data_IF_929595578730
#
_entry.id   IF_929595578730
#
_cell.length_a   1.000
_cell.length_b   1.000
_cell.length_c   1.000
_cell.angle_alpha   90.00
_cell.angle_beta   90.00
_cell.angle_gamma   90.00
#
_symmetry.space_group_name_H-M   'P 1'
#
loop_
_entity.id
_entity.type
_entity.pdbx_description
1 polymer ?
#
# COMPACT_ATOMS: atom_id res chain seq x y z
N UNK A 1 -17.67 -9.51 -7.14
CA UNK A 1 -17.87 -9.92 -5.89
C UNK A 1 -19.43 -10.37 -5.94
N UNK A 2 -19.66 -11.78 -5.40
CA UNK A 2 -20.43 -12.67 -5.42
C UNK A 2 -21.17 -12.97 -3.73
N UNK A 3 -22.23 -12.45 -3.49
CA UNK A 3 -22.83 -12.65 -2.07
C UNK A 3 -24.55 -12.71 -2.43
N UNK A 4 -25.12 -13.64 -1.98
CA UNK A 4 -26.40 -13.88 -1.52
C UNK A 4 -27.27 -12.31 -1.27
N UNK A 5 -26.77 -11.91 0.01
CA UNK A 5 -27.42 -9.91 -0.25
C UNK A 5 -26.18 -9.52 -0.09
N UNK A 6 -26.36 -7.69 -0.03
CA UNK A 6 -24.98 -6.89 -0.38
C UNK A 6 -25.86 -5.90 0.17
N UNK A 7 -24.89 -5.30 1.10
CA UNK A 7 -25.51 -3.74 1.87
C UNK A 7 -25.14 -2.71 1.16
N UNK A 8 -26.13 -2.05 1.14
CA UNK A 8 -26.43 -0.25 0.24
C UNK A 8 -25.08 0.23 -0.33
N UNK A 9 -24.56 0.28 0.23
CA UNK A 9 -22.65 0.41 0.36
C UNK A 9 -22.02 -0.33 -0.91
N UNK A 10 -22.48 -1.66 -1.03
CA UNK A 10 -21.63 -2.33 -1.76
C UNK A 10 -22.90 -1.86 -3.40
N UNK A 11 -23.84 -2.19 -3.35
CA UNK A 11 -24.76 -1.75 -4.10
C UNK A 11 -24.87 -0.27 -4.98
N UNK A 12 -24.30 0.64 -4.34
CA UNK A 12 -23.91 1.47 -5.22
C UNK A 12 -22.67 2.05 -5.63
N UNK A 13 -21.71 1.05 -5.04
CA UNK A 13 -20.25 0.75 -5.06
C UNK A 13 -20.48 0.28 -7.22
N UNK A 14 -21.34 -0.63 -7.10
CA UNK A 14 -21.69 -1.50 -8.42
C UNK A 14 -22.49 -0.49 -9.04
N UNK A 15 -23.45 0.06 -8.99
CA UNK A 15 -23.94 1.20 -9.66
C UNK A 15 -23.12 2.06 -10.10
N UNK A 16 -22.04 2.46 -9.11
CA UNK A 16 -21.16 3.85 -10.15
C UNK A 16 -20.15 2.54 -10.83
N UNK A 17 -20.29 1.48 -10.99
CA UNK A 17 -19.43 0.78 -12.08
C UNK A 17 -18.53 0.31 -11.47
N UNK A 18 -17.89 0.36 -10.08
CA UNK A 18 -16.45 0.22 -9.49
C UNK A 18 -16.54 -0.96 -8.92
N UNK A 19 -17.16 -1.95 -8.80
CA UNK A 19 -16.98 -3.60 -8.61
C UNK A 19 -18.57 -4.12 -9.49
N UNK A 20 -18.14 -5.32 -9.80
CA UNK A 20 -19.42 -6.53 -10.38
C UNK A 20 -19.64 -6.65 -9.61
N UNK A 21 -20.96 -6.99 -9.15
CA UNK A 21 -22.00 -7.56 -8.18
C UNK A 21 -22.80 -8.44 -8.37
N UNK A 22 -22.64 -9.86 -8.17
CA UNK A 22 -23.64 -10.88 -8.67
C UNK A 22 -24.16 -11.42 -7.51
N UNK A 23 -25.68 -10.60 -7.06
CA UNK A 23 -26.49 -11.00 -5.94
C UNK A 23 -26.67 -12.38 -6.24
N UNK A 24 -26.22 -13.44 -5.22
CA UNK A 24 -26.87 -14.68 -5.34
C UNK A 24 -25.15 -15.65 -4.55
N UNK A 25 -25.61 -16.90 -4.21
CA UNK A 25 -25.10 -17.62 -3.60
C UNK A 25 -23.20 -17.91 -4.03
N UNK A 26 -22.81 -18.03 -3.71
CA UNK A 26 -21.03 -19.20 -4.77
C UNK A 26 -21.61 -20.12 -5.45
N UNK A 27 -20.66 -20.69 -6.27
CA UNK A 27 -20.59 -21.64 -7.47
C UNK A 27 -19.55 -22.25 -7.54
N UNK A 28 -18.90 -23.11 -7.91
CA UNK A 28 -17.76 -23.93 -8.50
C UNK A 28 -18.20 -23.12 -9.75
N UNK A 29 -16.69 -22.27 -10.20
CA UNK A 29 -16.60 -21.59 -11.21
C UNK A 29 -16.04 -20.48 -11.04
N UNK A 30 -16.65 -19.56 -9.75
CA UNK A 30 -16.69 -18.45 -9.80
C UNK A 30 -15.17 -17.87 -9.29
N UNK A 31 -14.09 -18.74 -8.76
CA UNK A 31 -13.24 -18.47 -8.49
C UNK A 31 -11.85 -18.33 -9.62
N UNK A 32 -13.07 -19.07 -10.94
CA UNK A 32 -11.70 -18.91 -11.68
C UNK A 32 -11.36 -18.15 -12.74
N UNK A 33 -10.14 -17.59 -13.12
CA UNK A 33 -9.69 -16.37 -13.75
C UNK A 33 -9.21 -15.30 -12.80
N UNK A 34 -9.35 -15.22 -11.48
CA UNK A 34 -8.84 -14.77 -10.82
C UNK A 34 -7.75 -14.69 -10.20
N UNK A 35 -6.25 -13.54 -9.84
CA UNK A 35 -5.27 -13.80 -9.36
C UNK A 35 -5.03 -13.91 -7.85
N UNK A 36 -6.22 -13.07 -7.35
CA UNK A 36 -6.77 -13.13 -5.78
C UNK A 36 -8.07 -13.31 -5.60
N UNK A 37 -8.63 -14.07 -4.39
CA UNK A 37 -9.66 -14.38 -3.67
C UNK A 37 -9.83 -14.21 -2.28
N UNK A 38 -10.57 -13.47 -1.78
CA UNK A 38 -11.30 -12.98 -0.71
C UNK A 38 -12.42 -13.50 -0.51
N UNK A 39 -12.38 -14.69 0.90
CA UNK A 39 -14.12 -14.48 1.64
C UNK A 39 -13.94 -14.29 2.90
N UNK A 40 -14.88 -13.20 2.82
CA UNK A 40 -15.68 -12.93 3.83
C UNK A 40 -17.08 -13.42 4.35
N UNK A 41 -17.39 -14.58 4.62
CA UNK A 41 -18.69 -15.42 4.17
C UNK A 41 -18.52 -16.05 5.86
N UNK A 42 -20.32 -15.86 6.98
CA UNK A 42 -19.79 -16.90 7.90
C UNK A 42 -20.09 -18.20 7.89
N UNK A 43 -20.54 -18.48 6.14
CA UNK A 43 -20.42 -19.81 5.92
C UNK A 43 -19.87 -20.64 5.57
N UNK A 44 -18.90 -21.26 7.25
CA UNK A 44 -17.70 -22.17 6.48
C UNK A 44 -17.83 -22.81 5.30
N UNK A 45 -18.73 -23.74 4.95
CA UNK A 45 -18.86 -24.44 4.04
C UNK A 45 -18.75 -23.82 2.43
N UNK A 46 -18.89 -22.96 2.30
CA UNK A 46 -18.83 -21.75 1.28
C UNK A 46 -17.35 -21.55 1.52
N UNK A 47 -16.46 -20.94 2.55
CA UNK A 47 -15.14 -20.97 2.53
C UNK A 47 -14.53 -22.23 2.52
N UNK A 48 -14.54 -23.09 2.58
CA UNK A 48 -13.98 -24.74 2.37
C UNK A 48 -14.11 -24.72 0.72
N UNK A 49 -15.32 -24.40 0.02
CA UNK A 49 -15.77 -24.84 -1.29
C UNK A 49 -14.58 -23.85 -2.32
N UNK A 50 -15.03 -22.58 -1.68
CA UNK A 50 -13.65 -21.92 -2.44
C UNK A 50 -12.13 -22.28 -2.10
N UNK A 51 -11.70 -22.52 -0.89
CA UNK A 51 -10.40 -22.62 -0.38
C UNK A 51 -9.67 -23.93 -1.56
N UNK A 52 -11.17 -25.32 -1.55
CA UNK A 52 -10.82 -26.20 -2.15
C UNK A 52 -10.21 -25.60 -3.90
N UNK A 53 -11.62 -25.24 -4.41
CA UNK A 53 -11.38 -24.55 -6.18
C UNK A 53 -10.16 -23.87 -6.05
N UNK A 54 -9.76 -22.92 -5.15
CA UNK A 54 -8.74 -21.84 -6.04
C UNK A 54 -7.33 -22.65 -5.11
N UNK A 55 -7.27 -23.44 -4.89
CA UNK A 55 -6.03 -24.39 -4.29
C UNK A 55 -5.50 -25.11 -5.42
N UNK A 56 -7.10 -25.62 -6.37
CA UNK A 56 -6.77 -26.76 -7.62
C UNK A 56 -6.26 -25.94 -8.68
N UNK A 57 -6.55 -24.31 -8.86
CA UNK A 57 -6.54 -23.53 -9.55
C UNK A 57 -4.74 -22.47 -9.85
N UNK A 58 -4.28 -22.88 -7.87
CA UNK A 58 -3.08 -21.93 -8.06
C UNK A 58 -3.54 -20.54 -8.12
N UNK A 59 -4.81 -20.23 -7.46
CA UNK A 59 -5.04 -19.28 -6.79
C UNK A 59 -5.01 -19.11 -5.76
N UNK A 60 -4.52 -17.22 -5.02
CA UNK A 60 -3.60 -17.51 -3.38
C UNK A 60 -5.35 -16.97 -2.76
N UNK A 61 -5.83 -17.54 -2.07
CA UNK A 61 -6.84 -17.40 -1.13
C UNK A 61 -6.31 -16.37 0.11
N UNK A 62 -7.46 -15.38 0.91
CA UNK A 62 -7.36 -15.24 2.02
C UNK A 62 -9.23 -15.27 2.85
N UNK A 63 -9.38 -16.21 3.66
CA UNK A 63 -10.59 -16.34 3.86
C UNK A 63 -10.33 -15.03 5.87
N UNK A 64 -11.38 -14.55 5.85
CA UNK A 64 -11.61 -13.48 6.61
C UNK A 64 -12.44 -14.79 8.03
N UNK A 65 -11.09 -14.91 9.55
CA UNK A 65 -11.32 -15.43 10.49
C UNK A 65 -10.73 -16.70 10.45
N UNK A 66 -10.54 -17.42 9.44
CA UNK A 66 -10.39 -18.76 9.23
C UNK A 66 -9.01 -18.88 8.90
N UNK A 67 -7.53 -18.73 9.32
CA UNK A 67 -6.83 -18.58 9.35
C UNK A 67 -5.64 -19.79 8.98
N UNK A 68 -6.66 -20.71 9.24
CA UNK A 68 -6.11 -22.07 8.31
C UNK A 68 -6.15 -22.57 7.27
N UNK A 69 -7.17 -21.69 6.42
CA UNK A 69 -7.71 -21.55 4.96
C UNK A 69 -6.56 -20.78 3.97
N UNK A 70 -5.87 -19.50 4.93
CA UNK A 70 -5.14 -18.70 3.71
C UNK A 70 -4.36 -18.84 3.52
N UNK A 71 -3.64 -18.52 2.25
CA UNK A 71 -2.21 -18.43 1.63
C UNK A 71 -1.34 -17.55 2.48
N UNK A 72 -2.07 -16.48 2.32
CA UNK A 72 -1.51 -15.26 2.79
C UNK A 72 -2.30 -14.34 3.78
N UNK A 73 -1.70 -13.72 4.18
CA UNK A 73 -1.89 -12.76 5.95
C UNK A 73 -1.69 -11.37 5.20
N UNK A 74 -2.97 -10.64 6.03
CA UNK A 74 -3.27 -8.60 5.10
C UNK A 74 -2.40 -8.04 6.47
N UNK A 75 -1.61 -7.23 6.05
CA UNK A 75 -0.84 -6.35 7.02
C UNK A 75 -1.64 -5.09 7.97
N UNK A 76 -1.35 -4.77 9.04
CA UNK A 76 -1.59 -3.22 9.60
C UNK A 76 -1.35 -2.50 8.60
N UNK A 77 -2.00 -1.90 7.62
CA UNK A 77 -1.18 -0.65 6.72
C UNK A 77 -1.49 0.88 7.16
N UNK A 78 -0.45 1.55 7.47
CA UNK A 78 -1.14 3.04 7.39
C UNK A 78 -0.35 3.90 6.42
N UNK A 79 -1.00 4.38 5.96
CA UNK A 79 -0.47 5.63 4.36
C UNK A 79 -0.46 7.33 5.07
N UNK A 80 0.01 7.87 4.33
CA UNK A 80 0.71 9.21 4.36
C UNK A 80 1.30 9.91 3.10
N UNK A 81 0.57 10.07 2.44
CA UNK A 81 0.94 10.30 0.98
C UNK A 81 1.07 9.42 -0.16
N UNK A 82 2.95 9.53 -0.64
CA UNK A 82 3.55 8.09 -1.06
C UNK A 82 3.76 7.44 -0.45
N UNK A 83 3.83 7.84 0.98
CA UNK A 83 4.50 6.72 2.01
C UNK A 83 3.67 5.74 2.70
N UNK A 84 3.60 4.16 2.47
CA UNK A 84 3.03 3.30 3.25
C UNK A 84 4.10 2.55 4.47
N UNK A 85 3.61 2.53 4.87
CA UNK A 85 4.11 1.63 6.50
C UNK A 85 3.16 0.36 6.33
N UNK A 86 3.55 -1.02 6.32
CA UNK A 86 2.91 -2.45 6.34
C UNK A 86 3.35 -2.91 7.59
N UNK A 87 2.97 -3.25 8.67
CA UNK A 87 3.19 -4.17 10.05
C UNK A 87 2.77 -5.49 10.00
N UNK A 88 3.21 -6.36 10.11
CA UNK A 88 2.45 -7.74 10.20
C UNK A 88 3.19 -8.41 11.55
N UNK A 89 2.57 -9.56 11.96
CA UNK A 89 2.58 -10.34 12.91
C UNK A 89 2.48 -11.63 12.72
N UNK A 90 2.64 -11.89 11.42
CA UNK A 90 2.07 -12.96 10.52
C UNK A 90 0.60 -13.64 11.45
N UNK A 91 -0.34 -13.30 11.91
CA UNK A 91 -1.71 -13.90 12.61
C UNK A 91 -1.49 -13.20 13.94
N UNK A 92 -0.12 -13.65 14.86
CA UNK A 92 -0.17 -13.81 16.28
C UNK A 92 -0.41 -12.60 16.87
N UNK A 93 -0.24 -11.39 16.14
CA UNK A 93 -0.85 -10.43 17.03
C UNK A 93 -1.07 -9.15 16.38
N UNK A 94 -2.79 -9.16 16.10
CA UNK A 94 -3.16 -8.49 15.32
C UNK A 94 -3.47 -6.56 16.04
N UNK A 95 -3.54 -6.98 17.60
CA UNK A 95 -3.70 -5.91 18.14
C UNK A 95 -2.25 -4.66 18.40
N UNK A 96 -0.81 -5.79 18.77
CA UNK A 96 0.30 -5.57 18.33
C UNK A 96 0.43 -4.95 17.11
N UNK A 97 0.27 -5.40 15.63
CA UNK A 97 0.60 -4.72 14.61
C UNK A 97 -0.16 -3.29 14.26
N UNK A 98 -1.48 -2.82 15.05
CA UNK A 98 -2.17 -1.99 14.93
C UNK A 98 -0.93 -0.76 15.53
N UNK A 99 -0.99 -1.36 16.55
CA UNK A 99 -0.36 -0.16 18.05
C UNK A 99 1.02 0.41 17.05
N UNK A 100 2.35 -0.81 16.85
CA UNK A 100 3.28 -0.49 15.88
C UNK A 100 2.87 0.20 14.87
N UNK A 101 1.99 0.25 14.31
CA UNK A 101 1.63 0.89 12.95
C UNK A 101 1.47 2.47 13.57
N UNK A 102 0.85 2.75 14.07
CA UNK A 102 0.25 3.67 14.60
C UNK A 102 1.43 4.79 15.49
N UNK A 103 2.10 3.98 15.95
CA UNK A 103 3.54 4.76 16.24
C UNK A 103 4.61 5.05 15.51
N UNK A 104 4.98 4.07 14.80
CA UNK A 104 5.91 4.16 13.06
C UNK A 104 4.70 5.46 12.27
N UNK A 105 3.32 5.33 12.38
CA UNK A 105 2.84 6.43 11.25
C UNK A 105 3.47 7.95 12.00
N UNK A 106 3.29 8.35 13.27
CA UNK A 106 3.02 9.51 14.17
C UNK A 106 4.44 10.06 13.52
N UNK A 107 5.26 9.41 13.73
CA UNK A 107 6.92 9.75 13.18
C UNK A 107 6.86 10.42 11.42
N UNK A 108 5.56 9.41 11.17
CA UNK A 108 6.02 10.39 10.05
C UNK A 108 5.57 11.91 9.48
N UNK A 109 6.17 12.63 9.39
CA UNK A 109 5.74 14.33 9.02
C UNK A 109 5.46 14.29 7.67
N UNK A 110 4.70 15.83 7.49
CA UNK A 110 4.65 16.12 6.01
C UNK A 110 5.78 16.63 5.52
N UNK A 111 6.84 16.21 5.66
CA UNK A 111 8.42 17.05 5.43
C UNK A 111 8.77 15.46 4.77
N UNK A 112 8.29 14.51 5.14
CA UNK A 112 8.57 12.88 4.49
C UNK A 112 7.59 12.95 3.58
N UNK A 113 6.18 13.44 3.36
CA UNK A 113 6.07 13.53 1.95
C UNK A 113 6.16 14.20 1.04
N UNK A 114 6.85 15.39 1.34
CA UNK A 114 7.45 16.46 0.51
C UNK A 114 8.67 15.93 -0.16
N UNK A 115 9.53 15.37 0.80
CA UNK A 115 11.06 14.75 0.06
C UNK A 115 10.35 13.47 -0.90
N UNK A 116 9.62 12.51 -0.31
CA UNK A 116 9.46 11.59 -1.33
C UNK A 116 8.71 11.99 -3.10
N UNK A 117 8.31 13.12 -2.69
CA UNK A 117 7.46 13.56 -4.04
C UNK A 117 8.84 14.18 -4.40
N UNK A 118 9.68 15.20 -4.15
CA UNK A 118 10.48 15.44 -4.89
C UNK A 118 11.45 14.84 -5.50
N UNK A 119 11.78 13.89 -4.19
CA UNK A 119 12.53 12.08 -5.12
C UNK A 119 11.83 11.80 -6.03
N UNK A 120 10.89 11.41 -6.74
CA UNK A 120 10.11 11.04 -7.49
C UNK A 120 10.17 11.53 -8.54
N UNK A 121 9.71 13.08 -8.44
CA UNK A 121 9.90 14.16 -9.52
C UNK A 121 11.63 14.24 -10.14
N UNK A 122 12.59 14.15 -9.22
CA UNK A 122 13.60 14.27 -9.85
C UNK A 122 14.35 12.67 -10.51
N UNK A 123 14.07 11.70 -9.98
CA UNK A 123 14.14 10.42 -10.92
C UNK A 123 13.66 10.53 -12.32
N UNK A 124 12.18 11.22 -12.48
CA UNK A 124 11.53 11.57 -13.55
C UNK A 124 12.02 12.17 -14.37
N UNK A 125 12.66 13.66 -14.26
CA UNK A 125 13.48 14.30 -15.12
C UNK A 125 14.50 14.24 -14.85
N UNK A 126 15.18 13.58 -14.19
CA UNK A 126 16.66 14.12 -14.19
C UNK A 126 17.51 12.94 -15.03
N UNK A 127 18.65 12.34 -15.72
CA UNK A 127 19.42 11.97 -15.78
C UNK A 127 19.63 10.45 -14.93
N UNK A 128 20.22 9.20 -15.39
CA UNK A 128 20.83 8.65 -14.00
C UNK A 128 21.78 8.45 -13.87
N UNK A 129 22.86 8.73 -13.07
CA UNK A 129 24.12 8.32 -12.59
C UNK A 129 24.28 9.23 -11.23
N UNK A 130 25.81 9.51 -10.90
CA UNK A 130 25.91 9.94 -9.85
C UNK A 130 25.66 11.18 -9.37
N UNK A 131 25.35 12.52 -9.83
CA UNK A 131 24.50 13.46 -9.65
C UNK A 131 23.50 13.60 -9.26
N UNK A 132 22.94 12.86 -9.94
CA UNK A 132 21.14 12.49 -9.47
C UNK A 132 20.92 11.46 -8.25
N UNK A 133 21.89 10.43 -7.74
CA UNK A 133 22.69 9.73 -7.02
C UNK A 133 22.39 10.69 -5.43
N UNK A 134 23.46 11.29 -6.21
CA UNK A 134 23.94 12.49 -4.51
C UNK A 134 22.77 13.32 -4.43
N UNK A 135 21.83 14.16 -4.69
CA UNK A 135 20.61 14.77 -4.72
C UNK A 135 19.47 14.10 -4.10
N UNK A 136 19.52 13.27 -4.49
CA UNK A 136 18.27 11.92 -3.82
C UNK A 136 18.74 11.16 -2.60
N UNK A 137 20.00 10.93 -1.89
CA UNK A 137 20.33 11.23 -0.65
C UNK A 137 20.12 11.70 0.15
N UNK A 138 21.07 13.11 -0.69
CA UNK A 138 20.77 14.96 0.50
C UNK A 138 19.51 15.14 0.41
N UNK A 139 18.34 14.99 0.17
CA UNK A 139 16.73 15.02 0.36
C UNK A 139 16.42 14.37 1.12
N UNK A 140 17.27 13.01 1.75
CA UNK A 140 16.59 12.12 2.72
C UNK A 140 17.80 12.50 4.09
N UNK A 141 18.40 12.72 3.54
CA UNK A 141 19.96 13.15 4.92
C UNK A 141 18.77 14.13 5.97
N UNK A 142 19.54 14.27 7.30
CA UNK A 142 19.26 15.21 8.58
C UNK A 142 18.90 16.68 7.63
N UNK A 143 19.88 17.46 6.51
CA UNK A 143 20.41 18.32 5.97
C UNK A 143 18.83 18.64 5.69
N UNK A 144 18.67 18.44 4.35
CA UNK A 144 17.38 18.96 3.66
C UNK A 144 16.23 18.15 4.23
N UNK A 145 15.63 16.93 4.58
CA UNK A 145 14.56 16.58 5.32
C UNK A 145 14.56 17.26 6.79
N UNK A 146 15.39 17.47 7.51
CA UNK A 146 15.56 18.03 9.09
C UNK A 146 15.30 19.22 9.15
N UNK A 147 15.55 20.22 7.95
CA UNK A 147 15.48 21.69 7.56
C UNK A 147 13.86 21.76 7.53
N UNK A 148 13.38 21.08 6.35
CA UNK A 148 12.22 20.96 6.19
C UNK A 148 10.51 20.89 6.93
N UNK A 149 11.54 19.77 8.01
CA UNK A 149 10.68 19.37 9.41
C UNK A 149 10.87 20.44 10.09
N UNK A 150 12.01 21.52 10.59
CA UNK A 150 11.76 22.48 11.07
C UNK A 150 11.39 23.84 10.50
N UNK A 151 10.56 23.74 9.07
CA UNK A 151 10.06 24.67 8.60
C UNK A 151 11.39 25.68 7.94
N UNK A 152 12.22 25.31 7.91
CA UNK A 152 13.34 26.30 6.82
C UNK A 152 13.29 26.13 5.76
N UNK A 153 12.00 26.21 4.92
CA UNK A 153 11.74 25.84 3.38
C UNK A 153 12.50 26.69 2.66
N UNK A 154 12.97 27.87 2.73
CA UNK A 154 14.06 28.33 1.99
C UNK A 154 15.31 28.14 1.87
N UNK A 155 15.92 27.85 3.37
CA UNK A 155 17.22 26.72 3.29
C UNK A 155 17.75 25.75 2.66
N UNK A 156 16.35 24.87 3.14
CA UNK A 156 15.96 23.39 2.07
C UNK A 156 16.19 23.98 0.52
N UNK A 157 15.34 24.73 -0.05
CA UNK A 157 15.07 24.70 -1.17
C UNK A 157 16.77 25.28 -2.17
N UNK A 158 17.82 26.24 -1.00
CA UNK A 158 18.87 27.09 -1.52
C UNK A 158 19.78 25.73 -1.69
N UNK A 159 19.82 24.65 -0.98
CA UNK A 159 20.49 23.34 -0.63
C UNK A 159 20.00 22.69 -1.84
N UNK A 160 18.62 22.48 -2.31
CA UNK A 160 18.39 21.66 -3.41
C UNK A 160 19.00 22.58 -4.92
N UNK A 161 18.98 23.74 -5.02
CA UNK A 161 18.99 24.41 -6.08
C UNK A 161 20.98 24.57 -6.10
N UNK A 162 21.29 23.90 -5.18
CA UNK A 162 22.99 24.02 -5.33
C UNK A 162 23.64 22.50 -5.44
N UNK A 163 22.76 21.72 -5.19
CA UNK A 163 23.10 20.68 -6.13
C UNK A 163 22.39 20.22 -7.36
N UNK A 164 21.56 20.75 -7.80
CA UNK A 164 20.55 20.92 -9.15
C UNK A 164 21.88 21.42 -10.25
N UNK A 165 22.59 22.76 -9.60
CA UNK A 165 23.27 23.44 -10.12
C UNK A 165 25.09 22.37 -10.80
N UNK A 166 25.32 21.95 -9.64
CA UNK A 166 26.24 20.60 -9.90
C UNK A 166 26.29 20.05 -10.24
N UNK A 167 25.30 19.58 -10.50
CA UNK A 167 24.88 18.70 -11.91
C UNK A 167 24.34 19.26 -13.19
N UNK A 168 24.61 20.37 -13.44
CA UNK A 168 24.30 21.16 -14.57
C UNK A 168 25.47 21.17 -15.48
N UNK A 169 26.54 21.83 -14.38
CA UNK A 169 28.16 22.10 -14.63
C UNK A 169 28.72 20.56 -14.63
N UNK A 170 28.03 19.30 -14.88
CA UNK A 170 28.53 17.80 -14.86
C UNK A 170 28.02 17.53 -16.45
N UNK A 171 26.76 17.97 -17.05
CA UNK A 171 26.70 17.36 -18.42
C UNK A 171 26.82 18.28 -19.68
#
# INVERSE_FOLDING_TARGET
MVAPEATDTLRRLASEQRLELLERAYRPGDAAGHALVFVATDDRQVSQAVAEETRALGILLNAADEPDLCDFTLPSVGRRGPITVAVSTQGMAPALARGLRRQLMEHIGRHHVWVARLSGHFREHLPRGAGRSRLLKRLVDDDICGRLARGQRRHAWTCIREELKALGEKT
#
